data_IF_254398010491
#
_entry.id   IF_254398010491
#
_cell.length_a   1.000
_cell.length_b   1.000
_cell.length_c   1.000
_cell.angle_alpha   90.00
_cell.angle_beta   90.00
_cell.angle_gamma   90.00
#
_symmetry.space_group_name_H-M   'P 1'
#
loop_
_entity.id
_entity.type
_entity.pdbx_description
1 polymer ?
#
# COMPACT_ATOMS: atom_id res chain seq x y z
N UNK A 1 7.16 -0.36 10.83
CA UNK A 1 6.64 -1.54 10.07
C UNK A 1 7.19 -3.13 10.89
N UNK A 2 8.56 -3.08 11.73
CA UNK A 2 8.92 -4.06 12.87
C UNK A 2 7.53 -4.69 13.54
N UNK A 3 7.53 -3.74 14.07
CA UNK A 3 5.64 -3.81 15.14
C UNK A 3 4.60 -4.12 14.20
N UNK A 4 4.40 -4.14 12.97
CA UNK A 4 3.09 -5.02 12.73
C UNK A 4 3.99 -6.40 12.47
N UNK A 5 4.83 -6.63 12.01
CA UNK A 5 5.36 -8.01 11.83
C UNK A 5 5.08 -8.75 12.79
N UNK A 6 5.95 -8.24 13.94
CA UNK A 6 5.61 -9.10 15.66
C UNK A 6 4.09 -9.36 15.64
N UNK A 7 3.63 -7.82 15.81
CA UNK A 7 1.53 -7.99 16.44
C UNK A 7 0.80 -9.19 15.80
N UNK A 8 1.17 -8.91 13.98
CA UNK A 8 0.32 -10.06 13.51
C UNK A 8 0.92 -11.51 13.10
N UNK A 9 2.53 -11.94 13.52
CA UNK A 9 2.53 -12.70 13.94
C UNK A 9 2.44 -13.74 15.46
N UNK A 10 1.88 -12.75 16.24
CA UNK A 10 1.56 -13.12 17.67
C UNK A 10 0.07 -13.64 17.11
N UNK A 11 -0.84 -12.85 16.79
CA UNK A 11 -1.92 -13.40 16.04
C UNK A 11 -2.33 -14.05 15.67
N UNK A 12 -1.49 -14.68 14.67
CA UNK A 12 -1.63 -15.41 13.83
C UNK A 12 -1.16 -17.35 14.66
N UNK A 13 -0.27 -16.82 15.29
CA UNK A 13 -0.15 -18.12 16.49
C UNK A 13 -0.78 -18.37 17.32
N UNK A 14 -1.43 -17.42 17.96
CA UNK A 14 -2.98 -17.08 18.88
C UNK A 14 -3.80 -18.10 18.20
N UNK A 15 -4.08 -17.99 16.60
CA UNK A 15 -5.51 -18.40 15.82
C UNK A 15 -5.29 -19.31 15.65
N UNK A 16 -3.75 -19.99 15.42
CA UNK A 16 -3.68 -21.68 15.34
C UNK A 16 -3.66 -22.18 16.60
N UNK A 17 -3.78 -21.81 17.92
CA UNK A 17 -3.70 -21.98 19.29
C UNK A 17 -5.91 -22.76 19.84
N UNK A 18 -6.43 -22.15 18.93
CA UNK A 18 -7.92 -22.12 18.78
C UNK A 18 -8.31 -23.38 17.63
N UNK A 19 -7.73 -22.76 16.39
CA UNK A 19 -7.74 -23.88 15.41
C UNK A 19 -7.33 -23.61 14.14
N UNK A 20 -7.46 -24.70 13.14
CA UNK A 20 -6.47 -24.20 11.86
C UNK A 20 -7.47 -23.31 10.96
N UNK A 21 -8.69 -23.20 11.51
CA UNK A 21 -9.42 -22.30 10.56
C UNK A 21 -9.86 -21.20 11.33
N UNK A 22 -9.80 -20.95 12.30
CA UNK A 22 -9.45 -19.56 13.03
C UNK A 22 -8.50 -18.99 12.41
N UNK A 23 -7.15 -19.40 12.27
CA UNK A 23 -5.70 -18.77 12.38
C UNK A 23 -5.89 -18.52 10.34
N UNK A 24 -6.39 -19.05 9.44
CA UNK A 24 -6.46 -18.70 8.24
C UNK A 24 -7.51 -17.65 8.12
N UNK A 25 -8.38 -17.55 8.84
CA UNK A 25 -9.37 -16.36 9.07
C UNK A 25 -8.78 -15.01 9.43
N UNK A 26 -7.66 -15.43 10.36
CA UNK A 26 -6.78 -13.92 10.90
C UNK A 26 -5.55 -13.74 9.85
N UNK A 27 -5.28 -15.03 9.25
CA UNK A 27 -4.51 -14.67 8.06
C UNK A 27 -4.76 -13.80 7.20
N UNK A 28 -5.81 -13.83 6.61
CA UNK A 28 -6.67 -13.19 5.64
C UNK A 28 -7.26 -12.18 5.77
N UNK A 29 -7.86 -11.59 7.23
CA UNK A 29 -8.23 -10.28 7.79
C UNK A 29 -7.12 -9.44 7.63
N UNK A 30 -5.94 -10.25 8.48
CA UNK A 30 -4.57 -9.41 8.83
C UNK A 30 -4.04 -8.88 7.03
N UNK A 31 -4.05 -10.04 6.11
CA UNK A 31 -3.70 -9.47 4.36
C UNK A 31 -4.33 -8.38 4.16
N UNK A 32 -5.88 -8.09 4.05
CA UNK A 32 -6.59 -7.56 3.93
C UNK A 32 -6.65 -5.96 4.28
N UNK A 33 -6.78 -6.18 5.43
CA UNK A 33 -6.76 -4.93 6.47
C UNK A 33 -5.14 -4.20 6.20
N UNK A 34 -3.98 -4.82 6.03
CA UNK A 34 -3.02 -4.15 5.68
C UNK A 34 -3.20 -3.77 4.34
N UNK A 35 -3.47 -4.08 3.27
CA UNK A 35 -3.49 -3.57 1.80
C UNK A 35 -4.54 -2.59 1.85
N UNK A 36 -5.46 -2.79 2.77
CA UNK A 36 -6.63 -1.47 2.80
C UNK A 36 -5.99 -0.23 3.18
N UNK A 37 -5.33 -0.92 4.30
CA UNK A 37 -4.29 0.84 5.11
C UNK A 37 -3.84 1.32 3.72
N UNK A 38 -3.11 0.62 3.14
CA UNK A 38 -1.72 0.81 2.03
C UNK A 38 -2.60 1.96 1.07
N UNK A 39 -3.80 1.37 0.83
CA UNK A 39 -4.50 1.74 -0.03
C UNK A 39 -5.31 3.05 0.03
N UNK A 40 -5.92 3.44 1.11
CA UNK A 40 -6.48 4.32 2.18
C UNK A 40 -4.90 5.24 2.37
N UNK A 41 -3.88 4.77 2.25
CA UNK A 41 -2.95 5.99 2.60
C UNK A 41 -2.29 6.77 1.19
N UNK A 42 -2.32 5.39 0.10
CA UNK A 42 -2.50 6.00 -1.40
C UNK A 42 -3.18 6.75 -1.85
N UNK A 43 -4.48 6.99 -1.37
CA UNK A 43 -5.52 7.76 -1.82
C UNK A 43 -5.66 8.98 -1.11
N UNK A 44 -5.14 9.08 0.51
CA UNK A 44 -4.84 10.32 1.67
C UNK A 44 -3.76 11.21 0.88
N UNK A 45 -2.78 10.43 0.51
CA UNK A 45 -1.58 11.45 -0.02
C UNK A 45 -1.81 11.83 -1.26
N UNK A 46 -2.41 11.52 -2.62
CA UNK A 46 -2.67 11.53 -3.95
C UNK A 46 -4.03 12.54 -3.45
N UNK A 47 -4.91 12.59 -2.54
CA UNK A 47 -6.08 13.87 -2.47
C UNK A 47 -5.59 15.24 -1.95
N UNK A 48 -3.96 15.11 -1.34
CA UNK A 48 -3.12 16.53 -0.51
C UNK A 48 -2.69 17.27 -1.77
N UNK A 49 -2.41 16.60 -3.40
CA UNK A 49 -1.36 16.52 -4.22
C UNK A 49 -1.45 17.31 -5.48
N UNK A 50 -2.90 17.28 -5.20
CA UNK A 50 -3.84 18.29 -6.51
C UNK A 50 -3.30 17.26 -8.08
N UNK A 51 -2.81 16.02 -7.66
CA UNK A 51 -2.81 14.98 -8.97
C UNK A 51 -3.66 14.91 -9.89
N UNK A 52 -4.02 15.26 -11.69
CA UNK A 52 -4.53 15.41 -12.15
C UNK A 52 -5.05 13.22 -12.83
N UNK A 53 -6.49 12.82 -12.90
CA UNK A 53 -6.19 11.36 -13.22
C UNK A 53 -5.74 10.77 -14.04
N UNK A 54 -5.08 11.56 -14.40
CA UNK A 54 -4.56 10.74 -16.20
C UNK A 54 -2.60 10.79 -15.67
N UNK A 55 -2.24 11.67 -14.22
CA UNK A 55 -1.06 11.28 -14.08
C UNK A 55 -0.60 9.98 -13.32
N UNK A 56 -1.78 9.41 -12.53
CA UNK A 56 -2.02 8.44 -12.08
C UNK A 56 -2.31 7.63 -12.57
N UNK A 57 -3.04 7.22 -13.84
CA UNK A 57 -2.64 6.29 -14.22
C UNK A 57 -1.67 5.82 -15.27
N UNK A 58 -1.12 6.86 -15.61
CA UNK A 58 -0.10 6.21 -16.59
C UNK A 58 1.12 5.97 -15.71
N UNK A 59 1.35 6.57 -14.32
CA UNK A 59 2.40 5.92 -13.16
C UNK A 59 1.77 4.41 -13.31
N UNK A 60 0.37 4.27 -13.08
CA UNK A 60 -0.31 3.42 -12.42
C UNK A 60 0.69 2.06 -14.05
N UNK A 61 0.47 2.12 -14.95
CA UNK A 61 0.81 1.73 -16.14
C UNK A 61 2.30 1.29 -16.45
N UNK A 62 3.23 2.15 -15.93
CA UNK A 62 4.65 2.16 -15.97
C UNK A 62 4.86 1.20 -15.02
N UNK A 63 4.48 1.23 -13.44
CA UNK A 63 4.76 0.16 -12.42
C UNK A 63 4.55 -0.83 -12.77
N UNK A 64 2.98 -1.16 -13.54
CA UNK A 64 2.55 -2.32 -13.37
C UNK A 64 3.59 -2.74 -14.43
N UNK A 65 3.87 -2.59 -15.89
CA UNK A 65 4.88 -3.14 -16.24
C UNK A 65 6.29 -3.18 -15.70
N UNK A 66 6.99 -2.78 -14.97
CA UNK A 66 8.26 -2.73 -14.13
C UNK A 66 8.06 -3.69 -12.84
N UNK A 67 7.04 -3.84 -12.09
CA UNK A 67 6.70 -4.71 -11.05
C UNK A 67 5.32 -4.99 -10.99
N UNK A 68 5.05 -5.66 -11.94
CA UNK A 68 3.75 -6.39 -12.10
C UNK A 68 2.18 -5.77 -11.05
N UNK A 69 1.57 -6.56 -10.73
CA UNK A 69 0.26 -6.42 -10.21
C UNK A 69 1.23 -5.58 -8.74
N UNK A 70 2.02 -5.95 -8.05
CA UNK A 70 2.76 -5.19 -6.40
C UNK A 70 3.07 -3.13 -7.48
N UNK A 71 3.35 -3.01 -8.53
CA UNK A 71 3.19 -1.74 -9.03
C UNK A 71 2.55 -0.54 -9.18
N UNK A 72 1.33 -1.72 -9.55
CA UNK A 72 -0.03 -0.62 -9.44
C UNK A 72 -0.35 -0.36 -8.31
N UNK A 73 -0.25 -0.66 -7.54
CA UNK A 73 0.19 -0.65 -5.64
C UNK A 73 0.66 0.81 -5.30
N UNK A 74 2.12 0.83 -5.61
CA UNK A 74 2.84 1.70 -5.72
C UNK A 74 3.27 2.91 -6.67
N UNK A 75 2.55 2.74 -7.33
CA UNK A 75 2.48 3.83 -8.41
C UNK A 75 2.32 5.58 -7.77
N UNK A 76 0.95 5.14 -6.81
CA UNK A 76 0.25 7.01 -6.78
C UNK A 76 1.35 7.67 -5.52
N UNK A 77 1.97 6.06 -4.56
CA UNK A 77 2.85 6.86 -3.58
C UNK A 77 4.35 6.86 -4.43
N UNK A 78 4.68 6.61 -5.28
CA UNK A 78 6.29 6.69 -5.62
C UNK A 78 5.93 8.29 -6.77
N UNK A 79 4.39 8.52 -7.23
CA UNK A 79 4.49 9.82 -7.83
C UNK A 79 4.17 10.68 -7.68
N UNK A 80 3.66 10.46 -5.79
CA UNK A 80 2.99 11.56 -4.90
C UNK A 80 4.50 12.18 -4.63
N UNK A 81 5.68 11.24 -3.73
CA UNK A 81 7.00 11.88 -3.78
C UNK A 81 7.81 12.53 -4.87
N UNK A 82 7.72 12.01 -6.14
CA UNK A 82 8.40 12.34 -6.90
C UNK A 82 7.73 14.04 -7.32
N UNK A 83 6.44 14.04 -7.05
CA UNK A 83 5.98 15.30 -7.17
C UNK A 83 6.35 16.78 -6.39
N UNK A 84 6.32 15.83 -4.90
CA UNK A 84 6.36 16.74 -4.08
C UNK A 84 8.25 17.04 -4.10
N UNK A 85 9.11 16.39 -4.42
CA UNK A 85 10.16 16.70 -4.30
C UNK A 85 11.17 17.59 -5.81
N UNK A 86 9.90 17.58 -6.56
CA UNK A 86 10.15 18.13 -8.06
C UNK A 86 9.59 20.33 -7.75
N UNK A 87 8.42 19.92 -6.85
CA UNK A 87 7.97 21.09 -6.09
C UNK A 87 8.90 21.68 -5.21
N UNK A 88 9.48 21.12 -4.42
CA UNK A 88 10.59 21.54 -3.63
C UNK A 88 11.73 22.06 -4.05
N UNK A 89 12.45 21.19 -5.56
CA UNK A 89 13.32 21.43 -6.26
C UNK A 89 12.61 22.65 -6.79
N UNK A 90 11.49 23.65 -7.12
CA UNK A 90 11.07 24.32 -8.07
C UNK A 90 11.31 24.08 -9.27
N UNK A 91 11.16 22.53 -9.68
CA UNK A 91 11.25 21.97 -11.37
C UNK A 91 9.89 22.24 -11.95
N UNK A 92 9.08 22.19 -10.77
CA UNK A 92 7.33 22.02 -11.26
C UNK A 92 6.73 23.03 -10.02
#
# INVERSE_FOLDING_TARGET
MIGNLISNTIVFISGLSVSLGVALIALLYLIVIHKFEYFLNARIVGTKIRANSWEILLAMLVFEAAFGLAGVVAAPIYYAYLKSELREAKLI
#
